data_IF_685540763607
#
_entry.id   IF_685540763607
#
_cell.length_a   1.000
_cell.length_b   1.000
_cell.length_c   1.000
_cell.angle_alpha   90.00
_cell.angle_beta   90.00
_cell.angle_gamma   90.00
#
_symmetry.space_group_name_H-M   'P 1'
#
loop_
_entity.id
_entity.type
_entity.pdbx_description
1 polymer ?
#
# COMPACT_ATOMS: atom_id res chain seq x y z
N UNK A 1 -9.38 10.41 -9.99
CA UNK A 1 -9.24 10.39 -8.12
C UNK A 1 -8.58 11.42 -8.00
N UNK A 2 -7.03 10.96 -8.34
CA UNK A 2 -5.91 11.27 -8.29
C UNK A 2 -5.28 12.92 -8.45
N UNK A 3 -6.38 13.24 -9.67
CA UNK A 3 -6.68 15.01 -9.25
C UNK A 3 -7.79 15.60 -9.20
N UNK A 4 -8.41 14.80 -8.50
CA UNK A 4 -9.58 15.67 -7.58
C UNK A 4 -8.80 15.80 -6.12
N UNK A 5 -7.75 15.21 -5.73
CA UNK A 5 -6.98 15.14 -4.37
C UNK A 5 -6.10 16.39 -4.67
N UNK A 6 -6.28 17.70 -3.69
CA UNK A 6 -5.56 18.75 -3.87
C UNK A 6 -4.50 18.42 -2.98
N UNK A 7 -4.65 18.14 -1.77
CA UNK A 7 -3.74 18.25 -0.94
C UNK A 7 -2.48 17.96 -1.21
N UNK A 8 -1.25 18.18 -0.68
CA UNK A 8 0.07 17.83 -1.10
C UNK A 8 0.09 16.56 -0.26
N UNK A 9 0.78 15.07 -0.57
CA UNK A 9 1.11 14.48 0.42
C UNK A 9 3.01 14.09 0.24
N UNK A 10 2.81 13.72 1.77
CA UNK A 10 4.37 13.61 1.32
C UNK A 10 5.00 12.33 1.13
N UNK A 11 3.91 11.14 1.04
CA UNK A 11 4.19 9.53 0.29
C UNK A 11 3.48 8.88 -0.78
N UNK A 12 3.65 8.34 -1.66
CA UNK A 12 2.61 7.68 -2.61
C UNK A 12 1.77 6.71 -2.04
N UNK A 13 1.99 6.48 -0.35
CA UNK A 13 0.76 5.37 0.38
C UNK A 13 -0.55 6.57 0.99
N UNK A 14 0.81 7.53 1.81
CA UNK A 14 -0.92 9.07 1.90
C UNK A 14 -1.47 9.13 1.00
N UNK A 15 -1.03 9.25 -0.29
CA UNK A 15 -2.25 9.47 -1.30
C UNK A 15 -2.77 8.38 -1.87
N UNK A 16 -2.15 7.30 -1.46
CA UNK A 16 -3.53 6.05 -1.92
C UNK A 16 -4.18 5.52 -0.92
N UNK A 17 -3.91 5.97 0.17
CA UNK A 17 -4.82 6.07 0.99
C UNK A 17 -6.02 7.67 1.02
N UNK A 18 -5.73 8.92 0.74
CA UNK A 18 -6.92 9.70 0.53
C UNK A 18 -7.29 9.10 -0.69
N UNK A 19 -7.03 8.60 -2.20
CA UNK A 19 -7.70 8.30 -2.86
C UNK A 19 -8.80 7.20 -2.22
N UNK A 20 -8.70 6.43 -1.90
CA UNK A 20 -9.41 4.99 -1.17
C UNK A 20 -10.49 5.63 -0.19
N UNK A 21 -10.14 6.68 0.40
CA UNK A 21 -10.92 6.77 1.41
C UNK A 21 -11.99 7.88 1.06
N UNK A 22 -11.75 8.27 -0.15
CA UNK A 22 -12.57 9.40 -0.43
C UNK A 22 -13.42 8.51 -1.81
N UNK A 23 -13.08 7.31 -2.32
CA UNK A 23 -13.79 6.62 -3.15
C UNK A 23 -15.45 6.86 -2.88
N UNK A 24 -15.52 6.18 -1.65
CA UNK A 24 -17.54 6.08 -1.71
C UNK A 24 -17.92 7.51 -2.37
N UNK A 25 -17.17 8.89 -2.04
CA UNK A 25 -18.15 9.72 -2.24
C UNK A 25 -18.16 10.48 -3.84
N UNK A 26 -17.96 9.60 -4.77
CA UNK A 26 -17.58 9.88 -6.24
C UNK A 26 -18.87 8.83 -6.64
N UNK A 27 -19.39 8.33 -5.71
CA UNK A 27 -20.57 7.20 -6.39
C UNK A 27 -22.17 8.00 -6.17
N UNK A 28 -22.62 8.30 -7.24
CA UNK A 28 -24.15 9.05 -6.84
C UNK A 28 -24.89 8.13 -6.59
N UNK A 29 -26.04 8.24 -5.86
CA UNK A 29 -26.85 7.20 -5.22
C UNK A 29 -28.27 7.68 -6.11
N UNK A 30 -28.80 6.99 -6.73
CA UNK A 30 -29.86 7.29 -6.84
C UNK A 30 -31.30 6.24 -6.51
N UNK A 31 -32.31 7.02 -5.14
CA UNK A 31 -33.29 6.04 -4.93
C UNK A 31 -34.41 5.73 -6.15
N UNK A 32 -34.60 4.21 -5.92
CA UNK A 32 -35.35 3.63 -7.14
C UNK A 32 -36.92 3.80 -6.18
N UNK A 33 -38.12 3.88 -7.17
CA UNK A 33 -39.44 3.68 -6.58
C UNK A 33 -39.79 1.82 -5.98
N UNK A 34 -38.75 1.81 -5.96
CA UNK A 34 -38.93 0.20 -5.24
C UNK A 34 -38.57 0.03 -3.84
N UNK A 35 -37.66 1.36 -3.53
CA UNK A 35 -36.71 1.21 -2.12
C UNK A 35 -34.96 1.02 -2.63
N UNK A 36 -34.47 0.36 -3.67
CA UNK A 36 -33.72 0.02 -3.86
C UNK A 36 -32.52 1.26 -4.02
N UNK A 37 -31.14 1.38 -4.48
CA UNK A 37 -30.42 2.57 -4.34
C UNK A 37 -29.62 2.01 -5.54
N UNK A 38 -29.99 3.14 -6.81
CA UNK A 38 -28.57 2.30 -8.19
C UNK A 38 -27.03 3.43 -7.62
N UNK A 39 -26.11 2.88 -7.94
CA UNK A 39 -25.20 3.40 -7.76
C UNK A 39 -24.33 3.66 -8.99
N UNK A 40 -24.38 5.22 -9.38
CA UNK A 40 -23.84 5.54 -10.84
C UNK A 40 -22.35 6.10 -10.33
N UNK A 41 -21.29 5.69 -11.07
CA UNK A 41 -20.41 6.42 -11.40
C UNK A 41 -19.86 6.16 -13.03
N UNK A 42 -20.32 7.46 -13.69
CA UNK A 42 -20.17 7.75 -15.28
C UNK A 42 -18.63 7.88 -15.32
N UNK A 43 -18.36 7.23 -16.54
CA UNK A 43 -16.98 6.68 -17.47
C UNK A 43 -17.11 8.34 -17.85
N UNK A 44 -15.68 8.90 -17.45
CA UNK A 44 -14.75 9.74 -18.28
C UNK A 44 -15.20 10.27 -19.82
N UNK A 45 -14.88 9.29 -20.04
CA UNK A 45 -14.35 8.89 -21.29
C UNK A 45 -15.50 8.42 -22.10
N UNK A 46 -16.82 7.69 -21.16
CA UNK A 46 -17.69 7.63 -22.09
C UNK A 46 -19.29 7.81 -21.19
N UNK A 47 -19.50 8.83 -20.53
CA UNK A 47 -20.39 9.65 -19.94
C UNK A 47 -21.69 8.79 -19.82
N UNK A 48 -22.22 7.82 -20.51
CA UNK A 48 -23.41 6.74 -20.53
C UNK A 48 -23.34 5.70 -20.12
N UNK A 49 -22.06 5.33 -20.14
CA UNK A 49 -21.54 4.26 -19.15
C UNK A 49 -21.25 3.92 -17.86
N UNK A 50 -22.33 3.67 -17.24
CA UNK A 50 -22.20 3.24 -15.52
C UNK A 50 -21.17 2.61 -15.49
N UNK A 51 -19.72 3.09 -14.52
CA UNK A 51 -18.59 1.38 -14.18
C UNK A 51 -19.26 1.51 -12.86
N UNK A 52 -20.23 1.89 -12.38
CA UNK A 52 -20.93 1.21 -11.21
C UNK A 52 -22.13 0.09 -11.31
N UNK A 53 -22.28 0.06 -12.15
CA UNK A 53 -23.57 -0.64 -12.78
C UNK A 53 -23.34 -1.77 -12.65
N UNK A 54 -22.71 -2.43 -12.26
CA UNK A 54 -22.37 -4.19 -11.58
C UNK A 54 -22.45 -4.40 -10.26
N UNK A 55 -23.13 -2.96 -9.37
CA UNK A 55 -23.06 -2.70 -7.66
C UNK A 55 -24.02 -2.80 -7.14
N UNK A 56 -25.17 -2.94 -8.07
CA UNK A 56 -26.40 -2.59 -7.85
C UNK A 56 -27.29 -3.40 -7.70
N UNK A 57 -27.10 -4.50 -6.18
CA UNK A 57 -27.43 -4.97 -5.34
C UNK A 57 -26.88 -5.03 -4.13
N UNK A 58 -27.58 -5.19 -2.97
CA UNK A 58 -27.32 -4.46 -1.70
C UNK A 58 -26.17 -5.53 -1.67
N UNK A 59 -26.15 -6.81 -1.43
CA UNK A 59 -25.32 -7.39 -1.27
C UNK A 59 -23.41 -7.47 -1.83
N UNK A 60 -23.41 -6.70 -2.90
CA UNK A 60 -22.28 -5.97 -3.56
C UNK A 60 -22.04 -4.38 -2.86
N UNK A 61 -22.80 -4.08 -3.01
CA UNK A 61 -23.01 -2.61 -1.79
C UNK A 61 -22.39 -2.99 -0.44
N UNK A 62 -22.93 -4.23 0.11
CA UNK A 62 -22.30 -4.63 1.20
C UNK A 62 -20.72 -5.13 1.51
N UNK A 63 -20.34 -5.62 0.42
CA UNK A 63 -19.21 -6.71 0.21
C UNK A 63 -18.05 -4.95 -0.15
N UNK A 64 -18.97 -4.49 -1.30
CA UNK A 64 -17.38 -2.94 -1.31
C UNK A 64 -17.62 -2.39 -0.35
N UNK A 65 -18.14 -2.03 0.81
CA UNK A 65 -17.66 -1.00 2.06
C UNK A 65 -16.99 -1.87 2.86
N UNK A 66 -17.80 -3.28 3.08
CA UNK A 66 -16.50 -4.37 3.58
C UNK A 66 -14.90 -4.35 3.52
N UNK A 67 -15.13 -4.23 2.26
CA UNK A 67 -13.54 -4.43 1.19
C UNK A 67 -12.75 -3.07 1.59
N UNK A 68 -14.00 -2.05 1.11
CA UNK A 68 -13.19 -1.17 1.82
C UNK A 68 -12.46 -0.03 2.55
N UNK A 69 -13.50 -0.54 3.67
CA UNK A 69 -13.32 -0.42 5.22
C UNK A 69 -11.86 -1.52 5.78
N UNK A 70 -11.87 -2.62 5.40
CA UNK A 70 -10.88 -3.51 5.24
C UNK A 70 -9.02 -3.06 4.64
N UNK A 71 -9.32 -2.25 3.68
CA UNK A 71 -8.21 -2.14 2.75
C UNK A 71 -7.76 -0.46 3.63
N UNK A 72 -8.63 0.18 3.96
CA UNK A 72 -8.44 1.49 4.61
C UNK A 72 -7.81 1.22 6.21
N UNK A 73 -8.23 0.21 7.06
CA UNK A 73 -7.75 -0.22 7.73
C UNK A 73 -6.01 -0.74 7.69
N UNK A 74 -5.62 -1.80 6.86
CA UNK A 74 -4.61 -2.20 6.11
C UNK A 74 -3.51 -1.11 6.10
N UNK A 75 -4.00 0.17 4.92
CA UNK A 75 -2.89 1.16 4.76
C UNK A 75 -3.02 1.84 6.09
N UNK A 76 -3.95 2.14 6.82
CA UNK A 76 -3.22 2.97 7.92
C UNK A 76 -2.12 2.01 8.99
N UNK A 77 -2.42 0.70 8.63
CA UNK A 77 -1.64 -0.41 9.56
C UNK A 77 -0.17 0.16 9.09
N UNK A 78 0.01 -0.10 7.79
CA UNK A 78 0.93 0.10 7.27
C UNK A 78 2.09 1.34 7.10
N UNK A 79 1.45 2.58 7.23
CA UNK A 79 1.52 4.13 7.29
C UNK A 79 2.02 3.97 9.39
N UNK A 80 1.24 3.23 9.75
CA UNK A 80 1.87 3.19 11.39
C UNK A 80 3.14 2.28 11.77
N UNK A 81 3.40 1.26 10.74
CA UNK A 81 4.71 0.72 10.89
C UNK A 81 5.92 1.43 10.13
N UNK A 82 5.32 2.26 9.33
CA UNK A 82 6.72 3.05 8.77
C UNK A 82 6.92 4.11 9.54
N UNK A 83 6.19 5.06 10.21
CA UNK A 83 5.92 6.20 10.74
C UNK A 83 6.74 5.78 12.47
N UNK A 84 6.61 4.73 12.94
CA UNK A 84 7.01 4.19 14.22
C UNK A 84 8.79 3.43 14.11
N UNK A 85 8.93 3.70 12.74
CA UNK A 85 10.06 2.53 12.75
C UNK A 85 9.33 0.99 12.66
N UNK A 86 8.63 0.59 12.84
CA UNK A 86 8.46 -0.75 12.92
C UNK A 86 9.90 -1.84 12.25
N UNK A 87 9.61 -3.19 13.01
CA UNK A 87 10.74 -4.26 12.39
C UNK A 87 10.30 -4.51 10.95
N UNK A 88 10.78 -5.13 10.46
CA UNK A 88 10.77 -5.31 8.54
C UNK A 88 9.56 -6.81 8.92
N UNK A 89 9.80 -7.45 9.31
CA UNK A 89 8.70 -8.67 10.08
C UNK A 89 7.09 -8.47 9.83
N UNK A 90 7.05 -6.72 11.03
CA UNK A 90 5.41 -6.28 11.07
C UNK A 90 5.11 -5.44 9.38
N UNK A 91 5.96 -4.88 8.79
CA UNK A 91 5.79 -4.24 8.10
C UNK A 91 5.29 -5.18 6.67
N UNK A 92 5.93 -6.30 6.27
CA UNK A 92 5.74 -7.50 5.86
C UNK A 92 4.56 -7.89 6.06
N UNK A 93 4.14 -7.86 7.14
CA UNK A 93 2.82 -8.82 7.54
C UNK A 93 1.48 -7.88 7.29
N UNK A 94 1.66 -6.32 7.49
CA UNK A 94 0.79 -5.50 6.98
C UNK A 94 0.55 -5.44 5.52
N UNK A 95 2.01 -5.61 4.57
CA UNK A 95 1.38 -5.78 3.09
C UNK A 95 0.96 -7.18 2.42
N UNK A 96 1.28 -8.04 3.35
CA UNK A 96 0.67 -9.30 2.79
C UNK A 96 -0.98 -9.07 3.14
N UNK A 97 -1.42 -8.39 4.48
CA UNK A 97 -2.81 -8.29 4.70
C UNK A 97 -3.26 -7.56 3.99
N UNK A 98 -2.81 -6.28 3.25
CA UNK A 98 -3.60 -5.25 2.37
C UNK A 98 -3.08 -5.81 0.85
N UNK A 99 -2.46 -6.31 0.34
CA UNK A 99 -1.80 -6.76 -1.26
C UNK A 99 -1.86 -8.38 -1.48
N UNK A 100 -1.78 -9.16 -0.47
CA UNK A 100 -1.39 -10.49 -0.72
C UNK A 100 -0.16 -11.07 -0.27
N UNK A 101 0.26 -12.18 -0.32
CA UNK A 101 1.68 -12.56 -0.47
C UNK A 101 2.40 -12.66 -1.44
N UNK A 102 1.58 -12.49 -2.60
CA UNK A 102 2.70 -12.17 -4.01
C UNK A 102 3.35 -11.08 -3.95
N UNK A 103 2.36 -9.72 -3.54
CA UNK A 103 3.43 -8.38 -2.97
C UNK A 103 4.57 -8.15 -2.15
N UNK A 104 3.93 -8.85 -1.14
CA UNK A 104 4.88 -9.00 0.09
C UNK A 104 5.93 -10.02 -0.34
N UNK A 105 5.58 -10.92 -1.15
CA UNK A 105 6.95 -11.98 -1.33
C UNK A 105 8.22 -11.07 -2.53
N UNK A 106 7.44 -10.11 -3.06
CA UNK A 106 8.04 -9.61 -4.57
C UNK A 106 8.95 -8.47 -3.93
N UNK A 107 8.23 -7.72 -2.44
CA UNK A 107 9.09 -6.59 -2.18
C UNK A 107 10.22 -7.20 -1.16
N UNK A 108 9.80 -8.30 -0.51
CA UNK A 108 10.96 -9.16 0.10
C UNK A 108 11.97 -9.76 -0.73
N UNK A 109 12.04 -10.20 -1.77
CA UNK A 109 12.96 -10.38 -2.98
C UNK A 109 13.59 -9.20 -3.53
N UNK A 110 13.21 -7.95 -3.73
CA UNK A 110 14.00 -7.07 -3.90
C UNK A 110 15.04 -6.41 -2.72
N UNK A 111 13.97 -6.26 -1.40
CA UNK A 111 14.91 -6.19 -0.44
C UNK A 111 17.15 -7.01 -0.31
N UNK A 112 16.19 -8.46 -0.76
CA UNK A 112 17.02 -9.78 -0.80
C UNK A 112 17.69 -9.13 -1.76
N UNK A 113 17.68 -8.95 -2.97
CA UNK A 113 18.49 -8.42 -3.94
C UNK A 113 19.57 -7.05 -3.36
N UNK A 114 18.78 -6.40 -3.33
CA UNK A 114 19.32 -4.86 -2.79
C UNK A 114 20.49 -4.77 -1.48
N UNK A 115 20.14 -5.74 -0.85
CA UNK A 115 20.91 -6.08 0.09
C UNK A 115 22.43 -6.72 -0.18
N UNK A 116 22.02 -7.76 -1.40
CA UNK A 116 22.92 -8.82 -1.83
C UNK A 116 23.74 -7.36 -2.63
N UNK A 117 23.53 -6.68 -3.40
CA UNK A 117 24.23 -6.09 -4.28
C UNK A 117 24.96 -4.84 -3.56
N UNK A 118 24.51 -4.31 -2.79
CA UNK A 118 24.85 -3.46 -1.39
C UNK A 118 26.05 -4.04 -0.86
N UNK A 119 26.27 -5.15 -0.49
CA UNK A 119 27.49 -6.14 0.04
C UNK A 119 28.59 -6.21 -1.10
N UNK A 120 27.90 -6.79 -2.29
CA UNK A 120 28.87 -7.17 -3.31
C UNK A 120 29.97 -5.75 -3.65
N UNK A 121 28.99 -4.64 -3.88
CA UNK A 121 29.43 -3.51 -4.14
C UNK A 121 30.41 -2.40 -2.88
N UNK A 122 30.27 -3.01 -1.57
CA UNK A 122 31.12 -3.18 -0.50
C UNK A 122 30.35 -1.82 0.12
N UNK A 123 29.36 -1.64 0.28
CA UNK A 123 28.63 -0.95 0.32
C UNK A 123 27.92 -0.39 1.55
N UNK A 124 27.82 -1.51 2.33
CA UNK A 124 27.46 -2.08 3.64
C UNK A 124 27.80 -1.30 5.00
N UNK A 125 26.83 -0.39 5.43
CA UNK A 125 27.62 0.41 6.35
C UNK A 125 26.61 -0.58 7.68
N UNK A 126 27.86 -1.30 8.61
CA UNK A 126 26.77 -1.85 9.51
C UNK A 126 26.68 -0.32 10.75
N UNK A 127 25.77 0.38 11.15
CA UNK A 127 25.36 1.36 12.26
C UNK A 127 25.41 0.24 13.24
N UNK A 128 26.29 0.24 14.15
CA UNK A 128 26.04 -0.17 15.55
C UNK A 128 25.27 0.86 16.33
N UNK A 129 24.32 -0.24 17.51
CA UNK A 129 23.52 1.05 17.89
C UNK A 129 24.18 1.15 19.68
N UNK A 130 25.41 0.98 19.73
CA UNK A 130 25.86 1.70 20.49
C UNK A 130 25.81 2.70 20.96
N UNK A 131 25.51 3.66 21.76
CA UNK A 131 25.52 4.90 21.70
C UNK A 131 26.99 5.92 21.67
N UNK A 132 27.44 5.59 21.09
CA UNK A 132 28.79 6.38 20.19
C UNK A 132 28.34 6.93 19.01
N UNK A 133 29.06 8.09 18.33
CA UNK A 133 29.33 8.43 16.82
C UNK A 133 29.13 7.55 16.31
N UNK A 134 28.19 7.16 15.01
CA UNK A 134 28.21 6.21 13.80
C UNK A 134 29.65 5.84 13.03
N UNK A 135 30.33 5.26 13.68
CA UNK A 135 31.48 4.44 12.80
C UNK A 135 30.96 3.66 11.65
N UNK A 136 30.91 4.53 10.66
CA UNK A 136 30.85 3.24 9.42
C UNK A 136 32.04 2.50 8.78
N UNK A 137 31.89 1.68 9.40
CA UNK A 137 32.72 0.17 8.82
C UNK A 137 32.39 -0.30 7.52
N UNK A 138 33.12 -0.55 6.30
CA UNK A 138 32.78 -1.16 5.23
C UNK A 138 32.98 -2.77 5.34
N UNK A 139 32.21 -3.33 5.47
CA UNK A 139 32.32 -5.10 5.62
C UNK A 139 32.84 -5.26 4.41
N UNK A 140 33.94 -5.71 4.62
CA UNK A 140 34.80 -6.76 3.60
C UNK A 140 34.02 -7.98 2.77
N UNK A 141 34.08 -8.08 1.43
CA UNK A 141 33.68 -9.47 1.03
C UNK A 141 34.14 -10.55 1.84
N UNK A 142 33.59 -11.09 2.47
CA UNK A 142 34.25 -12.86 2.89
C UNK A 142 34.47 -13.59 1.69
N UNK A 143 36.04 -13.63 1.07
CA UNK A 143 35.91 -14.60 0.53
C UNK A 143 36.56 -15.93 1.10
N UNK A 144 35.15 -16.85 0.92
CA UNK A 144 35.75 -18.44 1.72
C UNK A 144 36.07 -19.02 0.84
N UNK A 145 37.12 -19.05 0.51
CA UNK A 145 38.17 -20.65 -0.01
C UNK A 145 38.33 -21.81 0.78
N UNK A 146 37.35 -22.79 0.42
CA UNK A 146 36.82 -24.12 0.96
C UNK A 146 38.11 -25.00 -0.14
N UNK A 147 38.57 -25.20 1.10
CA UNK A 147 39.73 -26.18 0.43
C UNK A 147 39.19 -27.37 0.31
#
# INVERSE_FOLDING_TARGET
>A
YAVEAPQPHESPLELLLDIVERMPLHFERISRSDGSEEWVLPNPSAPRDNLAGGMNSQARQEAFFSWHHRLIGDLKRILHAIENHEGMDVLIKALEGAFGPHCAGAIQQDQTQRRQTSRVAGRVTLISSAAAAPVSVAARPHTYFGR
#
